data_IF_683507370233
#
_entry.id   IF_683507370233
#
_cell.length_a   1.000
_cell.length_b   1.000
_cell.length_c   1.000
_cell.angle_alpha   90.00
_cell.angle_beta   90.00
_cell.angle_gamma   90.00
#
_symmetry.space_group_name_H-M   'P 1'
#
loop_
_entity.id
_entity.type
_entity.pdbx_description
1 polymer ?
#
# COMPACT_ATOMS: atom_id res chain seq x y z
N UNK A 1 -10.54 -2.64 38.97
CA UNK A 1 -9.84 -3.19 37.68
C UNK A 1 -9.05 -4.18 37.54
N UNK A 2 -9.72 -4.98 37.34
CA UNK A 2 -9.32 -6.70 36.76
C UNK A 2 -8.91 -6.80 35.64
N UNK A 3 -7.97 -7.47 35.05
CA UNK A 3 -6.93 -7.46 34.37
C UNK A 3 -7.71 -8.26 33.00
N UNK A 4 -8.09 -8.21 32.04
CA UNK A 4 -7.95 -8.93 30.66
C UNK A 4 -7.36 -10.49 31.07
N UNK A 5 -8.07 -11.88 30.78
CA UNK A 5 -7.66 -12.88 30.04
C UNK A 5 -8.51 -13.31 29.43
N UNK A 6 -7.45 -14.00 27.93
CA UNK A 6 -8.16 -14.30 26.81
C UNK A 6 -9.09 -15.88 26.51
N UNK A 7 -9.77 -15.18 24.89
CA UNK A 7 -10.06 -16.48 24.56
C UNK A 7 -10.93 -17.39 25.10
N UNK A 8 -12.25 -18.05 24.34
CA UNK A 8 -12.79 -19.20 23.73
C UNK A 8 -13.49 -19.30 23.19
N UNK A 9 -13.81 -19.94 21.70
CA UNK A 9 -14.36 -20.19 21.03
C UNK A 9 -16.01 -19.70 20.40
N UNK A 10 -15.98 -20.07 19.36
CA UNK A 10 -16.71 -19.43 18.50
C UNK A 10 -17.15 -20.12 16.93
N UNK A 11 -17.45 -21.40 17.14
CA UNK A 11 -17.41 -22.31 15.89
C UNK A 11 -18.83 -21.71 15.44
N UNK A 12 -18.59 -21.26 13.49
CA UNK A 12 -19.87 -20.85 12.86
C UNK A 12 -20.05 -21.99 12.30
N UNK A 13 -21.15 -23.01 12.59
CA UNK A 13 -21.86 -23.70 12.12
C UNK A 13 -23.07 -23.04 11.39
N UNK A 14 -23.18 -22.42 10.02
CA UNK A 14 -24.01 -21.77 9.33
C UNK A 14 -23.97 -23.35 8.43
N UNK A 15 -25.04 -23.90 8.55
CA UNK A 15 -26.10 -24.64 7.91
C UNK A 15 -26.61 -24.04 6.36
N UNK A 16 -26.66 -24.05 5.46
CA UNK A 16 -27.25 -24.01 4.03
C UNK A 16 -27.73 -25.34 3.86
N UNK A 17 -28.31 -25.84 3.54
CA UNK A 17 -29.28 -27.31 2.82
C UNK A 17 -29.83 -26.72 1.84
N UNK A 18 -28.99 -25.90 0.22
CA UNK A 18 -29.62 -25.39 -0.57
C UNK A 18 -29.76 -26.21 -1.89
N UNK A 19 -30.58 -27.50 -1.79
CA UNK A 19 -31.20 -28.10 -3.27
C UNK A 19 -29.99 -28.01 -4.26
N UNK A 20 -29.40 -28.89 -4.34
CA UNK A 20 -28.65 -29.61 -5.51
C UNK A 20 -29.18 -30.17 -6.77
N UNK A 21 -30.06 -29.59 -7.34
CA UNK A 21 -30.40 -29.61 -8.74
C UNK A 21 -29.47 -29.17 -9.75
N UNK A 22 -29.48 -30.69 -10.67
CA UNK A 22 -28.85 -30.80 -11.84
C UNK A 22 -26.90 -31.00 -12.03
N UNK A 23 -27.00 -32.22 -12.78
CA UNK A 23 -25.79 -32.90 -13.38
C UNK A 23 -24.93 -31.37 -13.84
N UNK A 24 -23.96 -31.31 -13.05
CA UNK A 24 -22.79 -30.66 -14.01
C UNK A 24 -21.46 -32.04 -13.43
N UNK A 25 -21.15 -32.60 -14.68
CA UNK A 25 -19.94 -33.51 -14.20
C UNK A 25 -18.60 -32.81 -14.74
N UNK A 26 -18.81 -32.24 -13.35
CA UNK A 26 -17.20 -31.74 -12.68
C UNK A 26 -15.68 -32.59 -13.18
N UNK A 27 -15.46 -32.40 -14.22
CA UNK A 27 -14.18 -33.41 -14.58
C UNK A 27 -13.22 -33.07 -13.38
N UNK A 28 -12.54 -34.29 -12.76
CA UNK A 28 -11.79 -33.76 -11.42
C UNK A 28 -10.46 -33.56 -12.25
N UNK A 29 -10.49 -32.61 -12.90
CA UNK A 29 -8.85 -31.81 -13.14
C UNK A 29 -8.17 -31.88 -11.71
N UNK A 30 -7.43 -32.73 -10.95
CA UNK A 30 -6.39 -32.32 -10.45
C UNK A 30 -5.34 -31.33 -10.77
N UNK A 31 -5.53 -29.84 -10.85
CA UNK A 31 -4.82 -28.94 -11.21
C UNK A 31 -3.75 -29.19 -9.82
N UNK A 32 -2.52 -29.64 -10.33
CA UNK A 32 -1.35 -29.92 -9.59
C UNK A 32 -0.82 -28.18 -10.17
N UNK A 33 -1.07 -27.41 -8.82
CA UNK A 33 -0.64 -26.40 -9.19
C UNK A 33 0.82 -26.38 -8.80
N UNK A 34 1.68 -26.35 -9.45
CA UNK A 34 3.27 -26.34 -9.45
C UNK A 34 3.60 -24.88 -8.50
N UNK A 35 3.03 -25.26 -7.07
CA UNK A 35 3.61 -23.69 -6.27
C UNK A 35 5.25 -24.15 -6.34
N UNK A 36 5.66 -23.65 -7.22
CA UNK A 36 7.33 -23.21 -6.96
C UNK A 36 7.37 -22.21 -5.57
N UNK A 37 8.26 -23.31 -4.53
CA UNK A 37 7.79 -22.70 -3.15
C UNK A 37 9.70 -21.51 -3.73
N UNK A 38 9.20 -20.32 -3.75
CA UNK A 38 10.01 -19.20 -3.72
C UNK A 38 10.48 -19.23 -2.04
N UNK A 39 11.31 -20.12 -2.20
CA UNK A 39 11.80 -19.70 -0.55
C UNK A 39 12.62 -18.79 -0.32
N UNK A 40 11.45 -17.88 0.19
CA UNK A 40 12.34 -16.13 0.53
C UNK A 40 13.63 -16.75 1.32
N UNK A 41 14.78 -16.09 0.96
CA UNK A 41 16.25 -16.56 1.34
C UNK A 41 16.61 -15.47 0.69
N UNK A 42 17.64 -15.40 1.55
CA UNK A 42 19.54 -14.55 1.20
C UNK A 42 19.97 -15.34 0.59
N UNK A 43 20.29 -15.13 -0.16
CA UNK A 43 21.86 -16.04 -0.76
C UNK A 43 23.17 -15.54 -0.73
N UNK A 44 23.27 -14.24 0.11
CA UNK A 44 24.39 -13.72 0.20
C UNK A 44 24.25 -13.01 2.00
N UNK A 45 25.18 -13.34 2.51
CA UNK A 45 25.43 -12.84 4.23
C UNK A 45 25.62 -10.89 4.28
N UNK A 46 26.09 -10.50 3.16
CA UNK A 46 25.91 -9.28 3.14
C UNK A 46 24.50 -8.34 3.00
N UNK A 47 23.83 -9.59 2.28
CA UNK A 47 22.34 -9.15 1.97
C UNK A 47 21.44 -8.03 2.84
N UNK A 48 21.85 -8.17 4.28
CA UNK A 48 21.20 -7.04 5.18
C UNK A 48 21.80 -5.50 5.21
N UNK A 49 23.38 -5.72 4.77
CA UNK A 49 23.87 -4.48 5.21
C UNK A 49 23.42 -3.81 3.90
N UNK A 50 23.65 -4.29 2.69
CA UNK A 50 23.33 -4.11 1.27
C UNK A 50 21.63 -3.21 1.25
N UNK A 51 20.96 -4.10 1.31
CA UNK A 51 19.72 -3.59 2.00
C UNK A 51 19.40 -2.02 2.77
N UNK A 52 20.02 -2.39 3.68
CA UNK A 52 20.57 -0.82 4.68
C UNK A 52 21.03 0.09 4.08
N UNK A 53 22.12 -0.13 3.07
CA UNK A 53 22.49 0.75 2.06
C UNK A 53 21.57 1.55 0.57
N UNK A 54 20.67 0.56 0.70
CA UNK A 54 19.34 1.13 -0.22
C UNK A 54 20.37 0.39 -1.77
N UNK A 55 20.56 -0.37 -1.87
CA UNK A 55 20.97 -1.70 -2.71
C UNK A 55 19.63 -2.07 -3.53
N UNK A 56 18.39 -1.93 -2.33
CA UNK A 56 17.18 -2.55 -3.41
C UNK A 56 16.73 -2.04 -3.96
N UNK A 57 17.12 -0.08 -4.04
CA UNK A 57 16.83 0.79 -4.79
C UNK A 57 17.63 1.07 -5.93
N UNK A 58 18.77 0.69 -5.59
CA UNK A 58 19.83 0.91 -6.39
C UNK A 58 20.40 0.07 -7.77
N UNK A 59 19.70 -1.17 -6.84
CA UNK A 59 20.33 -2.78 -7.88
C UNK A 59 18.92 -3.42 -7.67
N UNK A 60 17.78 -3.08 -7.84
CA UNK A 60 16.82 -4.35 -7.57
C UNK A 60 16.89 -5.88 -8.12
N UNK A 61 17.20 -5.17 -9.46
CA UNK A 61 17.47 -6.52 -10.29
C UNK A 61 18.44 -7.68 -9.74
N UNK A 62 19.12 -7.54 -9.03
CA UNK A 62 20.47 -7.95 -8.88
C UNK A 62 19.86 -8.73 -6.70
N UNK A 63 19.48 -7.59 -6.60
CA UNK A 63 18.67 -8.04 -5.04
C UNK A 63 17.19 -8.97 -5.23
N UNK A 64 17.07 -8.90 -5.95
CA UNK A 64 16.02 -9.47 -6.51
C UNK A 64 15.74 -11.21 -6.16
N UNK A 65 17.41 -10.95 -7.07
CA UNK A 65 17.60 -12.44 -7.50
C UNK A 65 18.59 -13.09 -6.36
N UNK A 66 19.05 -12.65 -5.86
CA UNK A 66 19.92 -12.46 -4.25
C UNK A 66 19.80 -12.38 -3.21
N UNK A 67 19.41 -11.38 -2.44
CA UNK A 67 18.84 -10.88 -1.55
C UNK A 67 17.20 -10.52 -1.27
N UNK A 68 16.62 -11.45 -1.78
CA UNK A 68 14.61 -10.96 -2.00
C UNK A 68 14.24 -10.62 -0.40
N UNK A 69 14.71 -11.38 0.53
CA UNK A 69 14.07 -12.01 1.96
C UNK A 69 14.68 -10.11 2.59
N UNK A 70 15.81 -9.79 2.49
CA UNK A 70 16.45 -8.44 3.07
C UNK A 70 16.03 -7.26 2.29
N UNK A 71 15.89 -7.72 0.92
CA UNK A 71 14.94 -6.04 0.66
C UNK A 71 13.66 -6.00 0.87
N UNK A 72 12.98 -7.50 0.95
CA UNK A 72 11.01 -7.50 1.54
C UNK A 72 11.19 -7.06 2.82
N UNK A 73 12.57 -7.14 3.87
CA UNK A 73 12.25 -6.78 5.41
C UNK A 73 12.74 -5.07 5.36
N UNK A 74 13.66 -4.49 4.41
CA UNK A 74 14.10 -3.18 4.49
C UNK A 74 13.09 -2.51 3.91
N UNK A 75 12.09 -2.94 3.24
CA UNK A 75 10.96 -2.03 2.54
C UNK A 75 9.84 -2.25 3.95
N UNK A 76 10.03 -2.87 4.36
CA UNK A 76 9.46 -2.49 5.52
C UNK A 76 9.68 -1.85 7.10
N UNK A 77 10.95 -1.93 7.28
CA UNK A 77 12.06 -1.15 8.19
C UNK A 77 12.19 0.03 7.86
N UNK A 78 12.52 0.45 6.70
CA UNK A 78 13.19 1.55 6.15
C UNK A 78 11.83 2.39 6.00
N UNK A 79 10.59 2.35 6.41
CA UNK A 79 9.88 3.14 6.11
C UNK A 79 8.85 3.62 7.33
N UNK A 80 10.15 4.69 8.27
CA UNK A 80 9.48 5.28 9.49
C UNK A 80 10.08 6.64 9.70
N UNK A 81 10.84 6.63 8.14
CA UNK A 81 10.88 8.52 7.93
C UNK A 81 9.85 8.93 7.07
N UNK A 82 9.03 8.59 6.51
CA UNK A 82 7.66 8.76 5.81
C UNK A 82 6.34 8.01 5.83
N UNK A 83 5.63 7.80 6.51
CA UNK A 83 4.61 7.67 6.84
C UNK A 83 3.51 7.88 5.31
N UNK A 84 3.79 7.47 4.30
CA UNK A 84 3.07 7.00 3.37
C UNK A 84 2.99 5.92 2.57
N UNK A 85 2.33 4.91 2.98
CA UNK A 85 2.21 3.97 2.27
C UNK A 85 2.15 3.97 0.76
N UNK A 86 3.19 4.23 -0.21
CA UNK A 86 2.97 4.15 -1.23
C UNK A 86 2.89 2.87 -2.22
N UNK A 87 1.69 2.71 -2.37
CA UNK A 87 1.22 1.98 -3.69
C UNK A 87 1.72 2.81 -4.71
N UNK A 88 2.26 2.13 -5.98
CA UNK A 88 2.55 2.39 -7.46
C UNK A 88 1.07 2.65 -8.07
N UNK A 89 0.82 3.92 -7.57
CA UNK A 89 0.14 4.71 -8.52
C UNK A 89 0.78 6.22 -8.41
N UNK A 90 0.64 6.54 -9.59
CA UNK A 90 0.52 8.20 -9.77
C UNK A 90 -0.86 8.73 -9.71
N UNK A 91 -0.51 9.43 -8.17
CA UNK A 91 -1.44 10.05 -7.88
C UNK A 91 -1.14 11.45 -8.65
N UNK A 92 -1.88 11.76 -9.95
CA UNK A 92 -2.19 12.81 -10.15
C UNK A 92 -2.28 14.06 -8.86
N UNK A 93 -1.64 15.14 -9.49
CA UNK A 93 -1.64 16.41 -8.27
C UNK A 93 -2.93 16.77 -7.97
N UNK A 94 -4.27 16.21 -8.11
CA UNK A 94 -5.75 16.47 -8.64
C UNK A 94 -6.05 16.32 -7.22
N UNK A 95 -5.63 15.75 -6.10
CA UNK A 95 -6.28 14.98 -4.93
C UNK A 95 -5.77 15.60 -3.83
N UNK A 96 -4.47 16.13 -3.68
CA UNK A 96 -4.08 17.15 -2.64
C UNK A 96 -5.18 18.68 -2.51
N UNK A 97 -5.53 18.40 -1.32
CA UNK A 97 -6.21 20.32 -1.38
C UNK A 97 -4.70 21.39 -0.39
N UNK A 98 -4.38 21.23 -1.41
CA UNK A 98 -3.11 22.20 -0.98
C UNK A 98 -3.06 23.70 -2.11
N UNK A 99 -2.09 24.46 -1.70
CA UNK A 99 -2.28 26.24 -2.22
C UNK A 99 -0.69 25.38 -3.32
N UNK A 100 -1.17 25.64 -5.03
CA UNK A 100 0.03 25.68 -5.80
C UNK A 100 0.76 26.86 -5.56
N UNK A 101 0.28 28.52 -5.54
CA UNK A 101 1.08 29.39 -5.70
C UNK A 101 1.30 29.87 -4.13
N UNK A 102 2.42 30.62 -3.98
CA UNK A 102 3.23 31.16 -2.38
C UNK A 102 2.24 32.01 -2.02
N UNK A 103 1.54 32.82 -2.72
CA UNK A 103 0.62 34.21 -2.25
C UNK A 103 -0.66 34.38 -2.15
N UNK A 104 -0.77 32.52 -2.31
CA UNK A 104 -2.45 32.06 -2.01
C UNK A 104 -2.82 32.50 -0.64
N UNK A 105 -2.29 32.76 0.50
CA UNK A 105 -2.59 33.26 1.55
C UNK A 105 -3.21 35.14 1.36
N UNK A 106 -2.25 35.80 0.51
CA UNK A 106 -2.30 37.24 1.06
C UNK A 106 -3.53 37.20 -0.49
N UNK A 107 -3.53 36.61 -1.26
CA UNK A 107 -4.90 36.70 -2.10
C UNK A 107 -5.98 36.16 -1.85
N UNK A 108 -6.43 34.75 -0.83
CA UNK A 108 -7.70 34.58 -0.06
C UNK A 108 -7.96 35.82 0.68
N UNK A 109 -6.94 36.63 1.89
CA UNK A 109 -7.53 37.73 2.47
C UNK A 109 -7.69 39.22 1.79
N UNK A 110 -7.32 38.99 0.01
CA UNK A 110 -7.82 40.13 -0.35
C UNK A 110 -9.47 39.76 -0.88
N UNK A 111 -9.83 38.74 -0.82
CA UNK A 111 -10.98 38.39 -1.21
C UNK A 111 -10.98 37.95 -2.67
N UNK A 112 -10.05 37.19 -3.55
CA UNK A 112 -10.01 36.67 -4.46
C UNK A 112 -10.53 35.61 -4.38
N UNK A 113 -11.22 34.72 -3.47
CA UNK A 113 -12.11 33.75 -3.54
C UNK A 113 -13.26 33.89 -4.23
N UNK A 114 -13.99 35.32 -3.66
CA UNK A 114 -14.99 35.27 -4.24
C UNK A 114 -14.87 36.38 -5.82
N UNK A 115 -13.76 37.28 -5.68
CA UNK A 115 -13.63 37.76 -6.68
C UNK A 115 -13.03 37.37 -8.30
N UNK A 116 -12.16 35.81 -8.00
CA UNK A 116 -11.60 35.54 -8.76
C UNK A 116 -11.45 33.63 -8.34
N UNK A 117 -12.93 33.26 -8.18
CA UNK A 117 -13.25 31.42 -8.20
C UNK A 117 -12.59 30.71 -8.57
N UNK A 118 -12.47 30.97 -10.26
CA UNK A 118 -12.20 30.20 -10.52
C UNK A 118 -10.34 29.44 -10.43
N UNK A 119 -10.01 31.00 -10.94
CA UNK A 119 -8.49 30.71 -10.56
C UNK A 119 -8.01 29.89 -9.23
N UNK A 120 -8.32 30.66 -7.86
CA UNK A 120 -8.40 30.42 -6.58
C UNK A 120 -8.30 29.22 -6.43
N UNK A 121 -9.65 27.86 -7.35
CA UNK A 121 -10.00 26.73 -6.57
C UNK A 121 -9.75 25.22 -7.60
N UNK A 122 -8.55 26.50 -8.56
CA UNK A 122 -7.47 25.44 -8.93
C UNK A 122 -6.00 25.70 -8.25
N UNK A 123 -5.52 26.91 -7.97
CA UNK A 123 -4.04 27.50 -7.75
C UNK A 123 -3.94 27.66 -5.77
N UNK A 124 -5.18 28.11 -5.51
CA UNK A 124 -5.06 28.35 -4.10
C UNK A 124 -6.43 28.13 -2.79
N UNK A 125 -6.08 26.33 -3.39
CA UNK A 125 -7.37 25.46 -3.20
C UNK A 125 -7.77 25.24 -1.52
N UNK A 126 -6.54 25.26 -1.19
CA UNK A 126 -6.43 25.50 0.11
C UNK A 126 -6.77 26.75 1.23
N UNK A 127 -6.38 27.49 0.21
CA UNK A 127 -6.66 28.98 1.34
C UNK A 127 -8.28 29.66 1.20
N UNK A 128 -8.75 29.10 0.11
CA UNK A 128 -10.28 29.61 -0.14
C UNK A 128 -11.51 28.27 0.31
N UNK A 129 -10.53 27.33 0.98
CA UNK A 129 -10.89 26.39 1.65
C UNK A 129 -11.99 26.29 3.21
#
# INVERSE_FOLDING_TARGET
IILLLNRRDGIFLGGSVGRMTTCVLLTLTLAAGTTTESTCEDKHTACASWADAGECTRNPHWMEEHCELSCRRWRRSGESSSGIAGSHQEAEPSDACVDLMKDCEVWSRAGECESNPSFMRVECRLSCG
#
